data_IF_142935308321
#
_entry.id   IF_142935308321
#
_cell.length_a   1.000
_cell.length_b   1.000
_cell.length_c   1.000
_cell.angle_alpha   90.00
_cell.angle_beta   90.00
_cell.angle_gamma   90.00
#
_symmetry.space_group_name_H-M   'P 1'
#
loop_
_entity.id
_entity.type
_entity.pdbx_description
1 polymer ?
#
# COMPACT_ATOMS: atom_id res chain seq x y z
N UNK A 1 3.04 22.92 9.11
CA UNK A 1 2.50 22.48 7.96
C UNK A 1 2.21 21.54 7.83
N UNK A 2 0.87 20.97 7.40
CA UNK A 2 0.89 20.06 6.55
C UNK A 2 1.32 19.91 4.60
N UNK A 3 2.19 19.24 4.28
CA UNK A 3 2.54 19.19 2.96
C UNK A 3 1.48 19.28 1.93
N UNK A 4 1.47 19.50 1.13
CA UNK A 4 0.73 19.03 0.36
C UNK A 4 1.59 18.79 -0.92
N UNK A 5 2.06 17.50 -1.67
CA UNK A 5 2.84 17.35 -3.14
C UNK A 5 2.00 17.96 -4.13
N UNK A 6 2.75 18.82 -5.04
CA UNK A 6 2.99 19.27 -6.38
C UNK A 6 1.94 17.93 -7.37
N UNK A 7 2.00 18.04 -8.26
CA UNK A 7 1.24 16.47 -9.10
C UNK A 7 2.18 15.77 -9.37
N UNK A 8 3.44 16.45 -9.66
CA UNK A 8 5.19 16.23 -10.46
C UNK A 8 5.29 14.93 -9.02
N UNK A 9 5.42 16.19 -7.78
CA UNK A 9 5.72 15.03 -6.77
C UNK A 9 5.07 14.13 -6.58
N UNK A 10 3.96 14.04 -6.27
CA UNK A 10 2.84 13.15 -6.22
C UNK A 10 3.24 11.81 -6.99
N UNK A 11 2.94 11.83 -8.22
CA UNK A 11 2.89 11.10 -9.48
C UNK A 11 4.34 10.34 -9.33
N UNK A 12 5.58 11.02 -9.01
CA UNK A 12 6.49 10.11 -8.27
C UNK A 12 7.07 9.32 -7.18
N UNK A 13 6.29 10.02 -6.36
CA UNK A 13 5.71 9.30 -4.73
C UNK A 13 4.95 8.01 -5.95
N UNK A 14 3.85 8.14 -6.22
CA UNK A 14 2.92 7.10 -6.22
C UNK A 14 3.60 6.16 -7.11
N UNK A 15 4.35 6.59 -8.28
CA UNK A 15 5.29 5.16 -8.80
C UNK A 15 6.38 4.67 -8.33
N UNK A 16 6.87 5.26 -7.45
CA UNK A 16 7.39 4.58 -6.45
C UNK A 16 6.67 3.77 -5.31
N UNK A 17 5.32 4.27 -4.64
CA UNK A 17 4.67 3.24 -3.49
C UNK A 17 4.24 2.10 -4.39
N UNK A 18 3.61 1.92 -5.87
CA UNK A 18 2.97 0.62 -6.49
C UNK A 18 4.57 0.10 -6.66
N UNK A 19 5.41 0.36 -7.40
CA UNK A 19 6.78 -0.09 -7.52
C UNK A 19 7.67 -1.10 -6.02
N UNK A 20 7.26 -0.50 -4.88
CA UNK A 20 7.54 -1.28 -3.47
C UNK A 20 6.90 -2.76 -3.62
N UNK A 21 5.56 -2.54 -4.18
CA UNK A 21 4.95 -4.21 -3.79
C UNK A 21 5.76 -4.87 -4.82
N UNK A 22 5.86 -4.40 -6.32
CA UNK A 22 6.96 -5.31 -7.36
C UNK A 22 7.93 -5.67 -7.22
N UNK A 23 9.05 -4.67 -6.89
CA UNK A 23 10.28 -4.76 -6.55
C UNK A 23 10.60 -6.51 -6.05
N UNK A 24 11.55 -7.16 -7.14
CA UNK A 24 12.45 -8.51 -6.57
C UNK A 24 13.16 -8.22 -5.60
N UNK A 25 14.09 -7.35 -5.93
CA UNK A 25 15.41 -7.42 -5.29
C UNK A 25 14.90 -6.29 -3.65
N UNK A 26 15.69 -7.34 -2.89
CA UNK A 26 15.22 -7.20 -1.62
C UNK A 26 15.73 -6.02 -0.57
N UNK A 27 16.88 -5.37 -1.29
CA UNK A 27 17.87 -4.53 -1.37
C UNK A 27 17.48 -3.19 -1.56
N UNK A 28 16.88 -3.13 -2.68
CA UNK A 28 16.22 -2.44 -3.70
C UNK A 28 15.06 -1.77 -2.97
N UNK A 29 14.37 -3.13 -2.61
CA UNK A 29 12.79 -3.02 -1.74
C UNK A 29 13.14 -2.14 -0.58
N UNK A 30 13.99 -2.01 0.35
CA UNK A 30 14.24 -1.70 1.48
C UNK A 30 15.02 -0.06 1.33
N UNK A 31 15.27 0.29 -0.24
CA UNK A 31 15.67 1.36 -0.18
C UNK A 31 14.12 2.29 -0.59
N UNK A 32 13.46 1.29 -1.56
CA UNK A 32 12.43 2.12 -1.73
C UNK A 32 10.98 2.38 -0.57
N UNK A 33 11.21 1.57 0.38
CA UNK A 33 10.37 1.42 1.25
C UNK A 33 11.14 3.07 2.29
N UNK A 34 11.91 3.35 2.43
CA UNK A 34 13.05 4.89 3.02
C UNK A 34 12.65 5.56 1.90
N UNK A 35 12.48 5.91 0.48
CA UNK A 35 11.75 6.78 -0.07
C UNK A 35 10.27 7.41 -0.22
N UNK A 36 9.60 5.65 0.06
CA UNK A 36 7.98 6.00 0.18
C UNK A 36 7.77 6.44 1.98
N UNK A 37 8.26 5.70 2.36
CA UNK A 37 7.74 6.09 3.99
C UNK A 37 8.74 7.03 4.96
N UNK A 38 7.83 7.84 5.62
CA UNK A 38 8.25 8.49 6.71
C UNK A 38 9.12 7.52 7.75
N UNK A 39 9.96 7.61 9.06
CA UNK A 39 10.61 6.67 9.46
C UNK A 39 9.02 6.22 10.41
N UNK A 40 8.38 6.92 10.80
CA UNK A 40 7.02 6.33 11.51
C UNK A 40 6.22 6.08 10.73
N UNK A 41 5.88 6.36 9.71
CA UNK A 41 5.08 5.96 8.74
C UNK A 41 4.60 4.62 8.62
N UNK A 42 3.31 4.37 9.37
CA UNK A 42 2.32 3.26 8.84
C UNK A 42 1.07 3.36 7.93
N UNK A 43 0.88 1.66 7.69
CA UNK A 43 -0.11 1.03 6.97
C UNK A 43 -1.43 0.53 8.17
N UNK A 44 -2.47 1.10 7.78
CA UNK A 44 -3.92 0.05 8.33
C UNK A 44 -4.24 -0.44 7.45
N UNK A 45 -4.64 -1.75 7.70
CA UNK A 45 -5.19 -2.59 6.90
C UNK A 45 -7.11 -2.57 7.45
N UNK A 46 -7.51 -1.74 7.23
CA UNK A 46 -8.79 -1.49 7.69
C UNK A 46 -9.56 -3.02 7.41
N UNK A 47 -9.62 -3.03 6.54
CA UNK A 47 -10.05 -4.73 6.21
C UNK A 47 -9.09 -5.60 5.81
N UNK A 48 -8.76 -6.74 7.64
CA UNK A 48 -7.56 -7.28 7.18
C UNK A 48 -7.52 -8.75 7.19
N UNK A 49 -6.44 -9.89 6.66
CA UNK A 49 -7.06 -10.91 5.26
C UNK A 49 -7.98 -11.63 5.99
N UNK A 50 -8.66 -12.34 5.12
CA UNK A 50 -9.94 -13.28 5.29
C UNK A 50 -10.01 -13.70 6.72
N UNK A 51 -8.61 -14.71 6.98
CA UNK A 51 -8.68 -15.86 8.09
C UNK A 51 -8.61 -15.42 9.89
N UNK A 52 -8.12 -13.41 9.53
CA UNK A 52 -8.29 -12.76 11.18
C UNK A 52 -9.82 -12.75 10.99
N UNK A 53 -10.25 -12.19 10.08
CA UNK A 53 -11.73 -11.90 10.13
C UNK A 53 -12.46 -13.01 10.29
N UNK A 54 -12.83 -14.33 9.95
CA UNK A 54 -12.61 -15.45 10.49
C UNK A 54 -12.71 -16.06 12.04
N UNK A 55 -11.35 -15.65 12.38
CA UNK A 55 -10.99 -16.20 13.30
C UNK A 55 -11.90 -15.25 14.46
N UNK A 56 -11.64 -14.09 14.54
CA UNK A 56 -12.65 -12.63 14.99
C UNK A 56 -14.25 -13.16 15.00
N UNK A 57 -14.69 -13.26 13.92
CA UNK A 57 -16.41 -13.87 14.15
C UNK A 57 -16.37 -15.33 14.84
N UNK A 58 -15.12 -16.34 14.77
CA UNK A 58 -15.48 -17.38 15.44
C UNK A 58 -15.75 -17.20 17.18
N UNK A 59 -15.14 -16.61 17.28
CA UNK A 59 -15.09 -15.38 18.89
C UNK A 59 -16.67 -14.38 19.16
N UNK A 60 -17.10 -14.14 18.07
CA UNK A 60 -18.14 -13.12 18.51
C UNK A 60 -17.80 -11.59 18.40
N UNK A 61 -16.52 -11.28 17.52
CA UNK A 61 -15.87 -10.20 17.72
C UNK A 61 -15.76 -9.37 16.13
N UNK A 62 -15.72 -8.46 16.07
CA UNK A 62 -15.51 -7.55 15.00
C UNK A 62 -14.03 -7.70 15.19
N UNK A 63 -13.36 -7.78 13.73
CA UNK A 63 -12.12 -8.09 13.01
C UNK A 63 -11.21 -6.41 13.52
N UNK A 64 -10.38 -6.63 14.02
CA UNK A 64 -9.60 -5.65 14.44
C UNK A 64 -8.97 -4.72 13.36
N UNK A 65 -8.62 -3.18 12.84
CA UNK A 65 -7.72 -3.07 11.92
C UNK A 65 -6.15 -3.22 12.21
N UNK A 66 -5.56 -4.02 11.53
CA UNK A 66 -4.32 -4.04 11.62
C UNK A 66 -2.96 -2.69 11.16
N UNK A 67 -2.19 -2.51 11.95
CA UNK A 67 -1.53 -1.63 12.07
C UNK A 67 -0.02 -1.98 11.92
N UNK A 68 0.47 -1.99 10.25
CA UNK A 68 2.11 -2.17 9.99
C UNK A 68 2.66 -0.86 10.14
N UNK A 69 4.27 -0.63 11.11
CA UNK A 69 4.56 0.33 11.11
C UNK A 69 5.77 0.57 11.47
N UNK A 70 6.17 1.80 10.37
CA UNK A 70 8.27 2.20 10.51
C UNK A 70 8.53 0.90 9.54
N UNK A 71 9.68 1.07 9.32
CA UNK A 71 10.66 0.56 7.88
C UNK A 71 10.87 -1.01 8.20
N UNK A 72 10.82 -1.80 9.39
CA UNK A 72 11.10 -2.78 9.75
C UNK A 72 10.04 -3.69 9.12
N UNK A 73 8.76 -3.51 9.66
CA UNK A 73 7.08 -4.02 9.65
C UNK A 73 6.78 -3.75 8.12
N UNK A 74 6.99 -2.46 7.38
CA UNK A 74 6.93 -2.43 6.25
C UNK A 74 7.89 -3.15 5.05
N UNK A 75 9.09 -3.23 5.55
CA UNK A 75 9.75 -4.25 4.62
C UNK A 75 8.91 -6.12 4.67
N UNK A 76 8.88 -6.29 5.83
CA UNK A 76 8.11 -7.67 5.98
C UNK A 76 6.99 -8.00 5.15
N UNK A 77 5.85 -6.88 5.79
CA UNK A 77 4.75 -6.78 4.82
C UNK A 77 4.91 -6.92 3.33
N UNK A 78 5.54 -6.16 2.66
CA UNK A 78 6.10 -5.79 1.21
C UNK A 78 6.38 -6.74 0.61
N UNK A 79 7.41 -7.36 1.61
CA UNK A 79 8.24 -8.44 0.97
C UNK A 79 6.91 -9.67 1.01
N UNK A 80 6.32 -9.89 1.69
CA UNK A 80 5.47 -11.18 2.22
C UNK A 80 4.40 -10.95 0.78
N UNK A 81 3.76 -10.05 0.80
CA UNK A 81 2.94 -9.79 -0.66
C UNK A 81 3.50 -9.99 -1.91
N UNK A 82 4.94 -9.60 -1.88
CA UNK A 82 5.53 -9.64 -3.00
C UNK A 82 5.35 -11.22 -3.13
N UNK A 83 6.20 -11.93 -2.22
CA UNK A 83 6.40 -13.40 -2.76
C UNK A 83 4.66 -14.93 -2.67
N UNK A 84 3.81 -13.79 -2.16
CA UNK A 84 2.59 -14.30 -2.56
C UNK A 84 1.60 -14.41 -3.89
N UNK A 85 2.36 -13.16 -4.63
CA UNK A 85 1.36 -12.74 -5.62
C UNK A 85 2.18 -12.09 -6.70
N UNK A 86 3.25 -11.64 -6.89
CA UNK A 86 4.60 -11.37 -8.13
C UNK A 86 5.48 -12.14 -8.33
N UNK A 87 6.03 -12.98 -7.64
CA UNK A 87 7.30 -13.46 -7.27
C UNK A 87 7.04 -14.93 -8.73
N UNK A 88 5.85 -15.33 -8.56
CA UNK A 88 6.00 -16.28 -9.50
C UNK A 88 5.70 -15.89 -10.98
N UNK A 89 5.73 -14.87 -11.29
CA UNK A 89 5.52 -13.36 -11.92
C UNK A 89 4.17 -13.55 -12.71
N UNK A 90 2.87 -14.42 -11.95
CA UNK A 90 1.91 -14.50 -12.46
C UNK A 90 0.87 -13.03 -12.61
N UNK A 91 1.05 -12.30 -11.54
CA UNK A 91 0.54 -10.78 -11.03
C UNK A 91 1.84 -9.43 -11.27
N UNK A 92 0.68 -8.49 -11.23
CA UNK A 92 1.41 -7.13 -11.31
C UNK A 92 0.60 -6.38 -10.47
N UNK A 93 1.04 -5.74 -9.52
CA UNK A 93 0.35 -4.45 -8.85
C UNK A 93 0.15 -3.13 -9.59
N UNK A 94 -0.52 -2.59 -9.96
CA UNK A 94 -1.22 -1.34 -10.96
C UNK A 94 -1.52 -0.11 -10.59
N UNK A 95 -1.33 1.24 -10.21
CA UNK A 95 -2.66 1.84 -10.11
C UNK A 95 -3.92 1.91 -11.07
N UNK A 96 -4.96 2.19 -10.76
CA UNK A 96 -5.84 1.72 -11.29
C UNK A 96 -6.66 3.88 -11.42
N UNK A 97 -6.96 4.40 -12.22
CA UNK A 97 -7.12 5.78 -12.54
C UNK A 97 -6.53 6.70 -11.86
N UNK A 98 -6.74 7.85 -12.01
CA UNK A 98 -6.47 9.11 -11.17
C UNK A 98 -6.59 9.19 -9.96
N UNK A 99 -5.18 9.50 -9.27
CA UNK A 99 -5.12 9.71 -7.84
C UNK A 99 -6.29 11.35 -7.57
N UNK A 100 -7.09 11.44 -6.09
CA UNK A 100 -8.42 12.04 -6.01
C UNK A 100 -7.47 13.12 -5.04
N UNK A 101 -7.11 14.00 -4.90
CA UNK A 101 -6.71 14.70 -3.55
C UNK A 101 -8.03 15.25 -2.76
N UNK A 102 -8.24 15.49 -1.40
CA UNK A 102 -9.04 15.83 0.00
C UNK A 102 -8.55 16.78 0.71
N UNK A 103 -9.82 16.88 1.24
CA UNK A 103 -8.96 18.15 2.36
C UNK A 103 -8.32 17.77 3.27
N UNK A 104 -7.29 18.78 3.51
CA UNK A 104 -6.25 18.11 4.83
C UNK A 104 -4.94 17.43 3.75
N UNK A 105 -4.71 17.76 2.49
CA UNK A 105 -3.41 17.35 1.48
C UNK A 105 -3.79 15.79 1.89
N UNK A 106 -4.54 15.24 1.90
CA UNK A 106 -5.11 13.77 1.82
C UNK A 106 -5.58 13.12 0.34
N UNK A 107 -4.82 11.96 -0.16
CA UNK A 107 -4.97 11.45 -1.44
C UNK A 107 -5.44 9.97 -1.22
N UNK A 108 -6.48 10.03 -2.16
CA UNK A 108 -6.86 8.64 -2.30
C UNK A 108 -6.74 8.49 -3.80
N UNK A 109 -6.32 6.78 -3.88
CA UNK A 109 -5.59 6.18 -4.87
C UNK A 109 -6.04 4.85 -5.09
N UNK A 110 -6.61 3.90 -6.15
CA UNK A 110 -7.19 2.79 -6.64
C UNK A 110 -6.20 2.12 -7.14
N UNK A 111 -5.81 0.78 -6.59
CA UNK A 111 -4.80 0.02 -7.38
C UNK A 111 -5.85 -1.48 -7.74
N UNK A 112 -4.90 -2.08 -8.64
CA UNK A 112 -5.51 -3.48 -9.12
C UNK A 112 -4.17 -4.57 -9.12
N UNK A 113 -4.88 -5.69 -8.44
CA UNK A 113 -3.46 -6.73 -9.11
C UNK A 113 -4.21 -7.50 -9.92
N UNK A 114 -3.62 -7.76 -11.29
CA UNK A 114 -3.64 -7.84 -12.73
C UNK A 114 -2.96 -8.96 -12.98
N UNK A 115 -3.78 -10.07 -13.41
CA UNK A 115 -3.16 -11.20 -14.21
C UNK A 115 -2.25 -10.93 -15.24
N UNK A 116 -1.10 -11.31 -15.64
CA UNK A 116 0.03 -10.92 -16.51
C UNK A 116 -0.81 -12.02 -17.72
N UNK A 117 -1.30 -12.73 -17.65
CA UNK A 117 -1.74 -13.89 -18.70
C UNK A 117 -2.92 -13.21 -19.21
N UNK A 118 -3.43 -12.87 -19.13
CA UNK A 118 -4.67 -12.27 -19.54
C UNK A 118 -5.37 -11.02 -19.25
N UNK A 119 -4.87 -10.31 -18.73
CA UNK A 119 -5.14 -8.69 -18.06
C UNK A 119 -6.20 -8.89 -17.13
N UNK A 120 -6.92 -9.93 -16.66
CA UNK A 120 -7.80 -10.19 -15.63
C UNK A 120 -7.75 -9.27 -14.45
N UNK A 121 -8.51 -8.91 -13.72
CA UNK A 121 -8.60 -8.28 -11.72
C UNK A 121 -8.47 -9.57 -11.41
N UNK A 122 -7.48 -9.72 -10.59
CA UNK A 122 -7.52 -10.66 -9.90
C UNK A 122 -7.50 -9.93 -8.27
N UNK A 123 -7.68 -8.69 -8.20
CA UNK A 123 -7.76 -7.93 -6.40
C UNK A 123 -7.41 -6.40 -6.95
N UNK A 124 -8.25 -6.12 -5.93
CA UNK A 124 -8.11 -4.24 -6.34
C UNK A 124 -8.31 -3.74 -4.50
N UNK A 125 -7.90 -2.64 -4.58
CA UNK A 125 -8.42 -2.07 -3.94
C UNK A 125 -8.15 -0.41 -3.96
N UNK A 126 -8.40 0.65 -2.29
CA UNK A 126 -8.64 1.98 -2.40
C UNK A 126 -7.59 2.30 -1.00
N UNK A 127 -6.37 3.10 -1.25
CA UNK A 127 -5.58 3.54 -0.21
C UNK A 127 -5.96 5.01 0.10
N UNK A 128 -5.61 5.45 0.87
CA UNK A 128 -5.98 7.12 1.52
C UNK A 128 -4.48 7.23 2.16
N UNK A 129 -4.02 8.51 1.31
CA UNK A 129 -2.34 8.13 1.92
C UNK A 129 -2.51 10.04 2.64
N UNK A 130 -2.09 9.90 3.60
CA UNK A 130 -1.04 11.44 4.34
C UNK A 130 0.24 11.69 4.19
N UNK A 131 0.67 12.69 4.31
CA UNK A 131 2.33 13.02 3.90
C UNK A 131 2.95 13.47 5.15
N UNK A 132 4.47 13.77 5.10
CA UNK A 132 5.22 14.23 6.59
C UNK A 132 6.10 15.08 5.94
N UNK A 133 6.78 16.09 6.48
CA UNK A 133 7.15 17.80 6.16
C UNK A 133 8.12 17.11 4.48
N UNK A 134 8.31 16.03 4.69
CA UNK A 134 9.34 15.41 3.79
C UNK A 134 8.71 14.98 2.41
N UNK A 135 7.63 14.79 2.20
CA UNK A 135 6.77 14.72 1.50
C UNK A 135 6.50 12.94 1.21
N UNK A 136 6.72 11.91 2.59
CA UNK A 136 6.94 10.47 2.10
C UNK A 136 5.52 10.38 2.80
N UNK A 137 5.18 9.30 2.94
CA UNK A 137 3.74 8.39 3.28
C UNK A 137 3.89 8.62 4.84
N UNK A 138 3.02 9.42 5.59
CA UNK A 138 3.18 9.13 7.26
C UNK A 138 1.87 8.43 7.25
N UNK A 139 1.07 8.18 6.73
CA UNK A 139 -0.41 7.16 7.01
C UNK A 139 -0.59 6.53 5.66
N UNK A 140 -1.14 5.67 5.72
CA UNK A 140 -1.92 4.78 4.74
C UNK A 140 -2.74 3.81 4.91
N UNK A 141 -3.93 4.33 4.52
CA UNK A 141 -5.71 3.37 5.31
C UNK A 141 -6.20 2.83 4.12
N UNK A 142 -6.05 1.34 3.95
CA UNK A 142 -6.28 -0.14 2.83
C UNK A 142 -6.89 -0.07 3.14
N UNK A 143 -8.44 -0.45 1.94
CA UNK A 143 -9.20 -1.04 1.80
C UNK A 143 -9.37 -1.40 0.99
N UNK A 144 -9.39 -3.41 0.76
CA UNK A 144 -9.57 -4.30 -0.04
C UNK A 144 -10.53 -4.78 -0.22
N UNK A 145 -11.44 -4.99 -1.67
CA UNK A 145 -12.42 -5.58 -1.95
C UNK A 145 -11.86 -7.32 -2.36
#
# INVERSE_FOLDING_TARGET
MSYEPTDIELKNLLDRWVGQWNEPDADRRRDLIREVWAEDGYQILVNPPEAIRDTARHYGLSAPAIEVRGYDAMFARVTRAYEMFVADGEHVFEPEGEPVRHAGAAVALTWVMRSRADGTVAGSGLEVLTFDADGRVRTDHQFVN
#
